data_IF_898377789698
#
_entry.id   IF_898377789698
#
_cell.length_a   1.000
_cell.length_b   1.000
_cell.length_c   1.000
_cell.angle_alpha   90.00
_cell.angle_beta   90.00
_cell.angle_gamma   90.00
#
_symmetry.space_group_name_H-M   'P 1'
#
loop_
_entity.id
_entity.type
_entity.pdbx_description
1 polymer ?
#
# COMPACT_ATOMS: atom_id res chain seq x y z
N UNK A 1 -0.23 -11.92 -22.79
CA UNK A 1 0.63 -10.76 -21.47
C UNK A 1 -0.59 -9.91 -20.57
N UNK A 2 -1.32 -9.36 -21.23
CA UNK A 2 -2.70 -8.51 -20.76
C UNK A 2 -3.65 -9.15 -19.02
N UNK A 3 -3.19 -11.20 -19.81
CA UNK A 3 -3.60 -11.71 -18.19
C UNK A 3 -2.91 -11.63 -17.31
N UNK A 4 -1.88 -11.71 -17.58
CA UNK A 4 -0.54 -11.55 -16.44
C UNK A 4 -0.96 -10.36 -15.67
N UNK A 5 -0.99 -9.10 -15.94
CA UNK A 5 -0.80 -7.60 -15.96
C UNK A 5 -2.21 -7.76 -15.20
N UNK A 6 -3.49 -8.04 -15.93
CA UNK A 6 -4.89 -8.37 -14.67
C UNK A 6 -4.60 -8.67 -13.54
N UNK A 7 -3.83 -10.17 -13.19
CA UNK A 7 -3.52 -11.54 -12.33
C UNK A 7 -2.55 -10.35 -11.35
N UNK A 8 -1.84 -9.95 -11.68
CA UNK A 8 -0.83 -9.06 -10.80
C UNK A 8 -1.73 -8.19 -9.94
N UNK A 9 -1.98 -6.78 -10.65
CA UNK A 9 -3.18 -5.67 -10.46
C UNK A 9 -3.65 -6.53 -9.16
N UNK A 10 -4.41 -7.41 -9.11
CA UNK A 10 -5.36 -8.46 -8.36
C UNK A 10 -4.71 -8.75 -7.48
N UNK A 11 -3.07 -9.37 -7.30
CA UNK A 11 -2.16 -9.61 -6.16
C UNK A 11 -2.01 -8.58 -5.77
N UNK A 12 -1.49 -7.44 -6.40
CA UNK A 12 -0.95 -6.16 -5.63
C UNK A 12 -2.13 -5.19 -4.64
N UNK A 13 -3.52 -5.02 -5.18
CA UNK A 13 -4.56 -4.73 -4.37
C UNK A 13 -4.69 -5.44 -3.44
N UNK A 14 -4.77 -7.30 -3.52
CA UNK A 14 -4.42 -7.88 -2.26
C UNK A 14 -3.50 -7.33 -0.89
N UNK A 15 -2.28 -7.27 -1.51
CA UNK A 15 -1.17 -7.22 -1.21
C UNK A 15 -1.40 -6.28 -0.07
N UNK A 16 -2.06 -5.32 -1.13
CA UNK A 16 -2.16 -3.28 -0.17
C UNK A 16 -3.41 -3.82 0.66
N UNK A 17 -3.77 -4.07 0.85
CA UNK A 17 -5.33 -4.24 1.69
C UNK A 17 -4.68 -5.01 3.03
N UNK A 18 -3.85 -6.05 2.63
CA UNK A 18 -3.45 -6.88 4.03
C UNK A 18 -2.23 -6.27 4.31
N UNK A 19 -1.07 -5.63 3.88
CA UNK A 19 -0.40 -4.74 4.57
C UNK A 19 -1.25 -3.15 4.72
N UNK A 20 -1.72 -3.02 4.45
CA UNK A 20 -3.50 -2.12 5.42
C UNK A 20 -3.90 -1.93 6.62
N UNK A 21 -4.56 -3.43 6.74
CA UNK A 21 -4.70 -4.24 7.97
C UNK A 21 -4.00 -4.49 8.37
N UNK A 22 -3.17 -5.29 8.52
CA UNK A 22 -1.66 -5.84 9.54
C UNK A 22 -1.26 -4.30 10.38
N UNK A 23 -0.85 -3.52 9.47
CA UNK A 23 0.23 -2.10 9.83
C UNK A 23 -1.11 -1.18 11.09
N UNK A 24 -2.61 -1.06 10.38
CA UNK A 24 -3.89 -0.82 11.38
C UNK A 24 -3.58 -1.72 12.71
N UNK A 25 -3.67 -2.90 12.85
CA UNK A 25 -3.79 -3.57 14.10
C UNK A 25 -2.10 -3.64 14.68
N UNK A 26 -1.05 -3.71 14.09
CA UNK A 26 0.25 -3.10 14.79
C UNK A 26 0.11 -1.42 15.36
N UNK A 27 -0.47 -0.79 14.83
CA UNK A 27 -0.82 0.75 15.27
C UNK A 27 -1.28 0.73 16.41
N UNK A 28 -2.30 -0.10 16.40
CA UNK A 28 -3.36 0.13 17.56
C UNK A 28 -3.18 -0.84 18.33
N UNK A 29 -2.13 -1.52 18.63
CA UNK A 29 -1.73 -2.00 19.98
C UNK A 29 -0.60 -1.71 20.26
N UNK A 30 0.65 -1.15 19.84
CA UNK A 30 1.84 -0.16 20.04
C UNK A 30 1.53 0.43 21.32
N UNK A 31 1.86 -0.58 22.61
CA UNK A 31 1.88 -0.99 24.09
C UNK A 31 3.15 0.36 24.15
N UNK A 32 4.00 0.65 23.62
CA UNK A 32 5.02 1.04 23.76
C UNK A 32 5.10 2.43 23.44
N UNK A 33 4.71 2.77 22.76
CA UNK A 33 3.95 4.54 21.84
C UNK A 33 3.13 5.20 22.99
N UNK A 34 2.14 4.20 23.17
CA UNK A 34 0.73 4.74 24.18
C UNK A 34 1.28 4.43 25.72
N UNK A 35 2.32 3.79 26.28
CA UNK A 35 2.50 3.31 27.58
C UNK A 35 3.66 5.14 28.11
N UNK A 36 4.79 5.13 26.96
CA UNK A 36 5.19 6.72 26.94
C UNK A 36 4.48 7.92 26.60
N UNK A 37 3.43 8.00 26.17
CA UNK A 37 2.32 8.72 25.26
C UNK A 37 1.61 9.33 27.34
N UNK A 38 0.85 8.09 27.90
CA UNK A 38 0.44 8.27 28.95
C UNK A 38 1.36 8.96 30.26
N UNK A 39 2.27 7.99 29.92
CA UNK A 39 3.76 8.47 31.10
C UNK A 39 4.25 9.88 31.05
N UNK A 40 4.23 10.94 29.26
CA UNK A 40 4.64 11.46 29.65
C UNK A 40 3.45 13.19 29.89
N UNK A 41 1.79 12.39 29.71
CA UNK A 41 0.83 13.12 30.29
C UNK A 41 0.94 13.30 31.24
N UNK A 42 0.90 12.47 32.06
CA UNK A 42 1.09 12.22 33.71
C UNK A 42 2.40 12.57 34.05
N UNK A 43 3.24 13.00 33.59
CA UNK A 43 4.54 13.33 34.11
C UNK A 43 5.52 14.09 33.02
N UNK A 44 4.99 15.64 32.73
CA UNK A 44 5.51 16.38 31.53
C UNK A 44 6.75 16.62 31.84
N UNK A 45 7.23 16.98 32.41
CA UNK A 45 8.75 17.16 33.09
C UNK A 45 9.97 15.89 32.90
N UNK A 46 9.56 14.88 33.08
CA UNK A 46 10.03 13.75 32.91
C UNK A 46 10.89 13.35 31.56
N UNK A 47 12.02 13.52 31.78
CA UNK A 47 13.01 13.27 30.42
C UNK A 47 13.27 11.95 29.76
N UNK A 48 12.86 11.23 30.96
CA UNK A 48 12.76 9.87 30.66
C UNK A 48 11.73 9.44 29.74
N UNK A 49 10.42 9.52 29.89
CA UNK A 49 9.41 9.15 29.24
C UNK A 49 8.90 10.17 27.47
N UNK A 50 9.61 11.61 27.72
CA UNK A 50 9.92 12.25 25.87
C UNK A 50 10.88 11.29 25.06
N UNK A 51 12.12 10.78 26.20
CA UNK A 51 13.03 10.22 25.32
C UNK A 51 12.71 8.47 24.77
N UNK A 52 11.66 8.17 25.42
CA UNK A 52 10.91 6.92 25.38
C UNK A 52 10.12 7.04 24.03
N UNK A 53 9.31 8.15 24.27
CA UNK A 53 8.26 8.83 23.17
C UNK A 53 9.19 8.75 22.24
N UNK A 54 10.30 9.96 21.63
CA UNK A 54 10.53 10.22 20.79
C UNK A 54 11.62 8.73 19.80
N UNK A 55 11.26 7.94 20.73
CA UNK A 55 12.28 6.68 19.98
C UNK A 55 10.84 5.66 19.27
N UNK A 56 10.09 5.74 20.16
CA UNK A 56 8.98 4.90 19.36
C UNK A 56 7.78 5.91 18.76
N UNK A 57 7.69 6.80 18.90
CA UNK A 57 7.19 8.16 17.66
C UNK A 57 7.43 7.64 16.04
N UNK A 58 8.80 7.39 15.64
CA UNK A 58 8.63 7.09 14.40
C UNK A 58 8.20 6.25 13.45
N UNK A 59 8.24 4.48 14.74
CA UNK A 59 7.98 3.80 14.25
C UNK A 59 6.15 3.64 14.65
N UNK A 60 5.86 3.63 15.58
CA UNK A 60 4.18 4.39 15.55
C UNK A 60 3.61 5.19 14.28
N UNK A 61 3.98 6.09 13.96
CA UNK A 61 3.74 7.12 12.47
C UNK A 61 4.16 5.98 11.25
N UNK A 62 5.43 5.87 10.94
CA UNK A 62 5.41 4.63 9.94
C UNK A 62 4.23 3.75 9.82
N UNK A 63 3.75 3.03 11.23
CA UNK A 63 2.92 2.11 10.97
C UNK A 63 1.34 3.02 10.37
N UNK A 64 1.06 3.86 11.08
CA UNK A 64 -0.14 4.50 10.64
C UNK A 64 0.14 5.18 9.15
N UNK A 65 1.13 5.72 8.88
CA UNK A 65 1.16 5.85 7.29
C UNK A 65 0.98 4.90 6.30
N UNK A 66 1.30 3.54 7.12
CA UNK A 66 1.33 2.29 6.34
C UNK A 66 -0.26 1.89 6.49
N UNK A 67 -0.98 2.21 7.09
CA UNK A 67 -2.31 1.54 7.61
C UNK A 67 -3.00 2.55 6.38
N UNK A 68 -2.60 3.89 6.41
CA UNK A 68 -3.69 4.85 5.32
C UNK A 68 -3.17 4.62 3.95
N UNK A 69 -1.59 4.97 3.87
CA UNK A 69 -0.99 4.59 2.67
C UNK A 69 -1.04 3.77 1.95
N UNK A 70 -0.92 2.11 2.51
CA UNK A 70 -0.57 1.15 1.61
C UNK A 70 -1.56 0.77 0.39
N UNK A 71 -3.21 0.95 1.21
CA UNK A 71 -4.31 0.48 0.24
C UNK A 71 -4.65 1.56 -0.62
N UNK A 72 -4.60 2.77 -1.05
CA UNK A 72 -4.85 3.64 -1.92
C UNK A 72 -3.91 3.46 -2.68
N UNK A 73 -2.20 3.54 -2.55
CA UNK A 73 -1.30 3.56 -3.43
C UNK A 73 -1.46 1.98 -4.39
N UNK A 74 -1.70 0.63 -3.61
CA UNK A 74 -2.14 0.20 -4.27
C UNK A 74 -3.55 -0.27 -5.25
N UNK A 75 -3.77 0.47 -4.76
CA UNK A 75 -5.21 0.91 -6.01
C UNK A 75 -5.17 1.26 -7.25
N UNK A 76 -4.11 2.66 -7.02
CA UNK A 76 -3.30 3.65 -8.03
C UNK A 76 -2.32 2.62 -9.03
N UNK A 77 -1.41 2.34 -8.19
CA UNK A 77 -0.98 1.08 -8.95
C UNK A 77 -1.76 0.26 -9.66
N UNK A 78 -2.47 -0.68 -9.26
CA UNK A 78 -3.09 -1.59 -9.87
C UNK A 78 -4.18 -1.24 -10.94
N UNK A 79 -4.67 0.03 -10.82
CA UNK A 79 -5.76 0.51 -11.80
C UNK A 79 -4.13 0.68 -13.11
N UNK A 80 -3.14 1.81 -12.81
CA UNK A 80 -2.58 1.77 -14.43
C UNK A 80 -2.46 0.21 -14.82
N UNK A 81 -1.80 -0.68 -14.35
CA UNK A 81 -1.41 -1.72 -14.85
C UNK A 81 -2.95 -2.42 -15.31
N UNK A 82 -4.24 -1.99 -14.77
CA UNK A 82 -5.29 -2.63 -15.27
C UNK A 82 -5.37 -1.73 -17.09
N UNK A 83 -4.94 -0.73 -16.93
CA UNK A 83 -5.03 0.51 -18.24
C UNK A 83 -4.28 -0.42 -19.33
N UNK A 84 -3.26 -0.66 -18.70
CA UNK A 84 -1.68 -1.01 -19.63
C UNK A 84 -2.77 -2.01 -20.19
N UNK A 85 -2.94 -3.13 -19.44
CA UNK A 85 -3.58 -4.59 -19.84
C UNK A 85 -4.49 -4.19 -21.25
N UNK A 86 -5.65 -3.17 -21.17
CA UNK A 86 -6.56 -2.82 -21.99
C UNK A 86 -5.59 -2.33 -23.03
N UNK A 87 -5.03 -1.91 -23.19
CA UNK A 87 -4.22 -1.11 -24.36
C UNK A 87 -3.57 -2.11 -24.86
N UNK A 88 -2.84 -3.31 -24.23
CA UNK A 88 -1.74 -4.39 -25.10
C UNK A 88 -3.11 -5.29 -25.76
N UNK A 89 -4.08 -5.66 -24.99
CA UNK A 89 -4.98 -6.34 -25.34
C UNK A 89 -5.90 -5.37 -26.68
N UNK A 90 -5.82 -4.35 -26.68
CA UNK A 90 -6.33 -3.96 -28.07
C UNK A 90 -5.49 -3.62 -29.16
N UNK A 91 -4.12 -3.38 -28.95
CA UNK A 91 -2.76 -3.71 -29.82
C UNK A 91 -2.85 -5.11 -30.07
N UNK A 92 -2.72 -6.18 -29.77
CA UNK A 92 -3.13 -7.27 -30.26
C UNK A 92 -3.53 -8.03 -31.08
N UNK A 93 -5.34 -7.11 -31.06
CA UNK A 93 -6.18 -7.48 -31.98
C UNK A 93 -6.26 -6.64 -33.10
N UNK A 94 -5.61 -5.34 -32.94
CA UNK A 94 -5.16 -4.63 -34.45
C UNK A 94 -4.16 -4.96 -35.12
N UNK A 95 -3.05 -5.89 -34.47
CA UNK A 95 -1.83 -6.44 -35.29
C UNK A 95 -2.91 -7.60 -35.83
N UNK A 96 -3.78 -8.58 -35.16
CA UNK A 96 -4.00 -9.70 -35.49
C UNK A 96 -4.81 -9.49 -36.83
N UNK A 97 -5.87 -8.50 -36.50
CA UNK A 97 -6.25 -7.44 -37.88
C UNK A 97 -5.62 -7.08 -39.33
N UNK A 98 -4.51 -6.69 -38.65
CA UNK A 98 -3.59 -6.30 -39.84
C UNK A 98 -2.95 -7.34 -40.56
N UNK A 99 -3.03 -8.33 -40.06
CA UNK A 99 -2.14 -9.89 -40.36
C UNK A 99 -2.96 -10.82 -41.07
N UNK A 100 -4.14 -10.55 -40.89
CA UNK A 100 -5.46 -11.24 -41.58
C UNK A 100 -6.18 -10.70 -42.60
N UNK A 101 -5.79 -9.43 -42.98
CA UNK A 101 -5.72 -9.01 -44.50
C UNK A 101 -5.32 -9.66 -45.42
N UNK A 102 -6.27 -10.11 -46.38
CA UNK A 102 -5.67 -11.00 -47.62
C UNK A 102 -4.88 -9.53 -48.45
N UNK A 103 -3.72 -10.17 -48.92
CA UNK A 103 -3.03 -9.25 -49.95
C UNK A 103 -3.68 -10.00 -51.15
N UNK A 104 -4.71 -8.48 -52.15
CA UNK A 104 -5.02 -8.27 -52.95
C UNK A 104 -4.24 -7.88 -54.21
#
# INVERSE_FOLDING_TARGET
>A
MATYLKGLSAVLVLAGLLASGLAWHAATTDEAYYKALRGLEKYPGNVLYKTELKMAEPRHLLLAATAAGAAPTALVIASGLLGLASALKKLDGLLDAARNKPHL
#
